data_IF_690033114987
#
_entry.id   IF_690033114987
#
_cell.length_a   1.000
_cell.length_b   1.000
_cell.length_c   1.000
_cell.angle_alpha   90.00
_cell.angle_beta   90.00
_cell.angle_gamma   90.00
#
_symmetry.space_group_name_H-M   'P 1'
#
loop_
_entity.id
_entity.type
_entity.pdbx_description
1 polymer ?
#
# COMPACT_ATOMS: atom_id res chain seq x y z
N UNK A 1 -12.49 -5.59 30.82
CA UNK A 1 -12.47 -6.95 29.81
C UNK A 1 -11.26 -6.32 29.11
N UNK A 2 -9.71 -6.87 29.39
CA UNK A 2 -8.93 -7.06 28.33
C UNK A 2 -8.75 -7.61 27.08
N UNK A 3 -8.92 -6.77 26.10
CA UNK A 3 -9.18 -7.72 24.25
C UNK A 3 -7.72 -8.35 24.69
N UNK A 4 -8.16 -9.49 24.39
CA UNK A 4 -6.87 -10.64 24.04
C UNK A 4 -6.29 -10.14 22.45
N UNK A 5 -5.25 -9.28 22.34
CA UNK A 5 -4.49 -9.51 20.84
C UNK A 5 -4.17 -10.86 20.69
N UNK A 6 -4.58 -11.57 19.49
CA UNK A 6 -3.40 -11.96 18.37
C UNK A 6 -4.19 -12.74 17.39
N UNK A 7 -4.47 -12.56 16.01
CA UNK A 7 -2.73 -12.98 15.73
C UNK A 7 -2.36 -11.97 14.76
N UNK A 8 -1.04 -12.35 14.48
CA UNK A 8 -0.62 -12.19 13.29
C UNK A 8 -0.52 -10.69 13.11
N UNK A 9 -0.25 -9.33 13.84
CA UNK A 9 0.15 -8.07 12.97
C UNK A 9 1.06 -8.07 12.25
N UNK A 10 0.75 -8.55 10.93
CA UNK A 10 2.12 -8.36 9.28
C UNK A 10 1.45 -6.46 9.58
N UNK A 11 3.06 -6.06 9.30
CA UNK A 11 2.84 -4.73 8.96
C UNK A 11 3.92 -4.59 7.98
N UNK A 12 3.22 -3.68 7.01
CA UNK A 12 3.41 -3.14 5.50
C UNK A 12 3.41 -2.11 5.37
N UNK A 13 4.74 -1.73 5.22
CA UNK A 13 5.38 -0.11 4.67
C UNK A 13 5.25 0.09 3.41
N UNK A 14 4.89 0.81 2.81
CA UNK A 14 4.84 0.96 1.95
C UNK A 14 5.28 1.89 0.92
N UNK A 15 6.40 2.98 0.54
CA UNK A 15 6.86 4.20 0.24
C UNK A 15 6.68 3.61 -1.16
N UNK A 16 5.77 4.66 -1.47
CA UNK A 16 5.14 4.94 -2.99
C UNK A 16 4.96 6.49 -2.91
N UNK A 17 4.47 6.94 -4.19
CA UNK A 17 4.07 8.33 -4.83
C UNK A 17 2.51 8.42 -4.63
N UNK A 18 1.91 8.79 -3.45
CA UNK A 18 0.64 8.90 -3.11
C UNK A 18 -0.34 9.92 -4.00
N UNK A 19 -1.06 9.37 -5.13
CA UNK A 19 -1.88 10.22 -5.22
C UNK A 19 -2.77 11.54 -3.95
N UNK A 20 -2.09 12.31 -4.11
CA UNK A 20 -3.08 13.16 -3.14
C UNK A 20 -4.58 13.07 -2.53
N UNK A 21 -5.07 13.41 -4.27
CA UNK A 21 -6.62 13.72 -4.45
C UNK A 21 -7.63 12.80 -4.54
N UNK A 22 -6.96 11.42 -4.66
CA UNK A 22 -7.97 10.39 -5.26
C UNK A 22 -8.95 10.08 -4.09
N UNK A 23 -10.08 10.26 -3.72
CA UNK A 23 -10.75 9.61 -2.88
C UNK A 23 -11.00 10.39 -1.52
N UNK A 24 -10.83 11.70 -1.17
CA UNK A 24 -10.25 12.64 0.17
C UNK A 24 -11.77 11.80 0.94
N UNK A 25 -12.62 11.88 0.72
CA UNK A 25 -13.73 11.88 1.65
C UNK A 25 -14.84 9.91 0.25
N UNK A 26 -15.22 8.58 0.99
CA UNK A 26 -15.92 8.56 -0.35
C UNK A 26 -17.48 8.54 0.35
N UNK A 27 -17.81 9.58 1.42
CA UNK A 27 -19.19 10.52 1.77
C UNK A 27 -19.54 11.66 0.56
N UNK A 28 -17.86 12.45 0.50
CA UNK A 28 -18.55 12.89 -0.76
C UNK A 28 -18.35 12.91 -2.10
N UNK A 29 -17.73 11.62 -2.40
CA UNK A 29 -18.16 10.94 -3.53
C UNK A 29 -19.50 10.38 -3.75
N UNK A 30 -19.93 9.72 -2.86
CA UNK A 30 -21.67 9.26 -3.18
C UNK A 30 -22.39 10.30 -3.61
N UNK A 31 -21.90 11.94 -2.40
CA UNK A 31 -22.75 13.14 -2.70
C UNK A 31 -22.59 13.59 -4.24
N UNK A 32 -21.54 13.09 -4.75
CA UNK A 32 -21.18 14.14 -5.89
C UNK A 32 -21.80 13.67 -6.54
N UNK A 33 -22.05 12.35 -6.46
CA UNK A 33 -22.17 11.29 -7.91
C UNK A 33 -23.93 11.37 -8.22
N UNK A 34 -24.42 11.58 -6.78
CA UNK A 34 -26.17 11.95 -6.49
C UNK A 34 -26.34 13.11 -7.40
N UNK A 35 -25.21 14.17 -7.39
CA UNK A 35 -25.34 15.23 -8.22
C UNK A 35 -25.00 15.08 -10.12
N UNK A 36 -24.82 13.75 -9.86
CA UNK A 36 -24.31 14.02 -11.85
C UNK A 36 -22.82 13.93 -11.99
N UNK A 37 -21.91 14.25 -10.73
CA UNK A 37 -20.47 14.69 -11.09
C UNK A 37 -19.44 13.77 -10.43
N UNK A 38 -18.75 12.93 -11.49
CA UNK A 38 -18.06 12.16 -10.84
C UNK A 38 -16.69 12.59 -11.04
N UNK A 39 -16.22 13.69 -9.41
CA UNK A 39 -14.77 14.01 -9.66
C UNK A 39 -14.10 13.34 -9.62
N UNK A 40 -14.01 11.85 -9.10
CA UNK A 40 -13.05 10.74 -8.85
C UNK A 40 -12.55 10.62 -9.89
N UNK A 41 -13.32 10.30 -11.10
CA UNK A 41 -12.65 9.47 -12.18
C UNK A 41 -11.97 10.79 -12.90
N UNK A 42 -12.41 12.30 -13.45
CA UNK A 42 -11.80 13.39 -13.41
C UNK A 42 -10.52 13.38 -12.76
N UNK A 43 -10.34 13.38 -11.56
CA UNK A 43 -9.10 13.92 -10.80
C UNK A 43 -8.15 12.64 -11.21
N UNK A 44 -8.45 11.08 -11.31
CA UNK A 44 -7.85 10.46 -11.10
C UNK A 44 -7.13 10.17 -13.15
N UNK A 45 -7.76 11.25 -14.30
CA UNK A 45 -7.02 11.92 -15.24
C UNK A 45 -6.00 13.27 -14.85
N UNK A 46 -6.06 13.52 -13.81
CA UNK A 46 -4.80 14.44 -13.76
C UNK A 46 -3.74 14.02 -13.51
N UNK A 47 -3.47 12.42 -12.86
CA UNK A 47 -2.29 11.70 -12.69
C UNK A 47 -1.73 11.01 -13.90
N UNK A 48 -0.21 11.17 -14.16
CA UNK A 48 0.48 10.09 -15.04
C UNK A 48 0.09 8.35 -15.01
N UNK A 49 -0.36 7.95 -16.19
CA UNK A 49 -1.13 6.46 -16.18
C UNK A 49 -0.03 5.60 -15.50
N UNK A 50 1.58 5.99 -14.93
CA UNK A 50 2.71 4.99 -14.60
C UNK A 50 1.75 5.20 -13.28
N UNK A 51 1.21 6.22 -12.40
CA UNK A 51 1.06 6.42 -11.00
C UNK A 51 -0.14 5.79 -10.58
N UNK A 52 -1.01 5.75 -11.76
CA UNK A 52 -2.39 5.03 -11.51
C UNK A 52 -2.52 3.82 -11.26
N UNK A 53 -1.16 3.03 -12.75
CA UNK A 53 -0.98 1.57 -12.12
C UNK A 53 -0.51 0.98 -11.26
N UNK A 54 0.71 1.50 -10.87
CA UNK A 54 1.08 1.47 -9.38
C UNK A 54 0.30 1.29 -8.27
N UNK A 55 -0.71 2.28 -8.35
CA UNK A 55 -1.41 2.40 -7.06
C UNK A 55 -2.68 1.15 -7.23
N UNK A 56 -2.75 1.17 -8.33
CA UNK A 56 -4.08 0.21 -8.46
C UNK A 56 -3.75 -1.01 -8.28
N UNK A 57 -1.94 -1.49 -8.33
CA UNK A 57 -1.18 -2.89 -8.03
C UNK A 57 -1.06 -3.17 -6.08
N UNK A 58 -0.51 -1.56 -6.00
CA UNK A 58 -0.25 -1.45 -4.52
C UNK A 58 -1.67 -1.94 -3.79
N UNK A 59 -3.14 -1.79 -4.33
CA UNK A 59 -4.07 -1.80 -3.85
C UNK A 59 -4.82 -3.33 -3.62
N UNK A 60 -4.64 -4.25 -5.02
CA UNK A 60 -4.36 -5.31 -5.36
C UNK A 60 -3.50 -6.13 -4.34
N UNK A 61 -2.22 -5.77 -3.99
CA UNK A 61 -1.44 -6.40 -3.21
C UNK A 61 -1.82 -5.98 -1.51
N UNK A 62 -2.59 -5.16 -1.22
CA UNK A 62 -3.01 -5.25 0.14
C UNK A 62 -4.29 -5.50 0.15
N UNK A 63 -4.95 -5.67 -0.67
CA UNK A 63 -5.94 -6.67 -0.78
C UNK A 63 -6.00 -8.34 -1.00
N UNK A 64 -5.33 -8.28 -1.49
CA UNK A 64 -4.61 -9.83 -1.43
C UNK A 64 -3.71 -10.90 -0.34
N UNK A 65 -3.20 -9.83 0.53
CA UNK A 65 -2.23 -9.73 1.71
C UNK A 65 -3.75 -9.66 2.81
N UNK A 66 -4.67 -8.86 3.05
CA UNK A 66 -5.57 -8.87 4.08
C UNK A 66 -6.30 -10.12 3.74
N UNK A 67 -6.62 -10.86 2.82
CA UNK A 67 -7.53 -12.30 2.56
C UNK A 67 -6.79 -12.66 3.54
N UNK A 68 -5.74 -12.99 3.75
CA UNK A 68 -4.50 -13.55 4.62
C UNK A 68 -4.41 -13.71 5.92
N UNK A 69 -4.58 -12.19 6.60
CA UNK A 69 -3.71 -12.20 7.78
C UNK A 69 -4.61 -10.28 8.24
N UNK A 70 -4.79 -10.39 9.57
CA UNK A 70 -4.76 -9.07 10.04
C UNK A 70 -3.61 -7.91 9.82
N UNK A 71 -3.78 -7.03 8.65
CA UNK A 71 -2.47 -5.83 7.89
C UNK A 71 -2.84 -4.75 8.84
N UNK A 72 -1.65 -4.28 9.03
CA UNK A 72 -1.58 -2.93 9.52
C UNK A 72 -0.44 -2.44 8.09
N UNK A 73 -1.69 -1.48 7.35
CA UNK A 73 -0.73 -0.77 6.01
C UNK A 73 -0.14 0.32 6.64
N UNK A 74 0.91 0.81 6.76
CA UNK A 74 1.13 2.20 6.41
C UNK A 74 2.03 2.65 5.37
N UNK A 75 1.19 4.04 4.33
CA UNK A 75 1.86 4.73 3.27
C UNK A 75 2.34 5.26 3.58
N UNK A 76 3.95 5.88 3.37
CA UNK A 76 4.84 6.58 3.00
C UNK A 76 5.07 7.25 2.11
N UNK A 77 4.70 8.73 1.89
CA UNK A 77 4.90 9.12 0.58
C UNK A 77 6.38 9.98 0.76
N UNK A 78 7.30 8.84 -0.77
CA UNK A 78 8.26 9.06 -1.42
C UNK A 78 8.89 10.41 -1.26
N UNK A 79 8.20 11.39 -1.82
CA UNK A 79 8.84 12.88 -1.47
C UNK A 79 9.36 13.28 -0.26
N UNK A 80 8.49 12.50 0.69
CA UNK A 80 8.95 13.68 2.65
C UNK A 80 10.21 13.15 2.79
N UNK A 81 10.88 13.75 3.66
CA UNK A 81 12.03 13.65 4.24
C UNK A 81 11.97 11.83 5.19
N UNK A 82 10.26 11.85 5.32
CA UNK A 82 10.73 10.42 6.10
C UNK A 82 10.85 9.18 5.11
N UNK A 83 9.87 9.43 4.28
CA UNK A 83 10.22 8.68 3.05
C UNK A 83 11.71 8.22 1.80
N UNK A 84 12.02 9.42 1.87
CA UNK A 84 13.48 8.99 1.47
C UNK A 84 14.31 8.80 2.02
N UNK A 85 14.39 9.10 3.26
CA UNK A 85 15.34 8.11 5.20
C UNK A 85 14.61 7.12 4.82
N UNK A 86 13.45 6.19 5.11
CA UNK A 86 13.49 5.43 4.75
C UNK A 86 14.03 4.65 3.92
N UNK A 87 13.96 4.93 2.04
CA UNK A 87 14.41 4.60 1.01
C UNK A 87 15.79 4.43 1.11
N UNK A 88 16.32 4.90 1.71
CA UNK A 88 17.69 5.12 1.83
C UNK A 88 18.29 4.27 2.95
N UNK A 89 17.35 3.77 4.44
CA UNK A 89 17.88 2.83 5.07
C UNK A 89 17.29 1.42 4.58
N UNK A 90 16.06 1.32 3.32
CA UNK A 90 15.86 -0.02 2.97
C UNK A 90 16.45 -0.22 1.82
N UNK A 91 17.36 0.54 1.29
CA UNK A 91 18.12 0.62 0.12
C UNK A 91 17.29 0.20 -1.36
N UNK A 92 15.99 1.06 -0.81
CA UNK A 92 15.73 1.57 -2.27
C UNK A 92 15.66 2.13 -3.38
N UNK A 93 15.88 1.76 -4.27
CA UNK A 93 15.48 2.82 -5.31
C UNK A 93 14.83 3.02 -6.64
N UNK A 94 14.02 2.18 -6.49
CA UNK A 94 12.86 2.11 -7.54
C UNK A 94 11.16 2.07 -6.40
N UNK A 95 10.28 2.94 -7.29
CA UNK A 95 8.82 2.67 -6.50
C UNK A 95 7.87 1.49 -6.83
N UNK A 96 7.15 0.93 -6.18
CA UNK A 96 7.08 1.65 -5.03
C UNK A 96 8.14 0.31 -4.09
N UNK A 97 8.30 1.41 -2.79
CA UNK A 97 9.06 0.01 -1.88
C UNK A 97 8.09 -0.83 -1.05
N UNK A 98 8.29 -1.84 -0.56
CA UNK A 98 7.05 -2.89 0.01
C UNK A 98 8.50 -3.56 1.13
N UNK A 99 7.74 -3.21 2.34
CA UNK A 99 8.91 -3.49 3.49
C UNK A 99 7.61 -4.15 4.41
N UNK A 100 7.63 -5.50 4.43
CA UNK A 100 7.22 -6.46 5.98
C UNK A 100 7.75 -6.88 7.51
N UNK A 101 7.43 -5.81 8.45
CA UNK A 101 7.81 -6.10 9.54
C UNK A 101 9.43 -5.79 9.62
N UNK A 102 9.32 -4.78 8.74
CA UNK A 102 10.69 -4.01 8.68
C UNK A 102 11.85 -4.81 7.77
N UNK A 103 11.58 -5.42 6.81
CA UNK A 103 12.29 -6.24 5.75
C UNK A 103 12.16 -5.52 4.48
N UNK A 104 12.68 -5.23 3.79
CA UNK A 104 12.35 -5.33 2.21
C UNK A 104 12.22 -6.44 1.53
N UNK A 105 10.95 -6.19 1.12
CA UNK A 105 10.82 -7.56 0.14
C UNK A 105 10.88 -7.45 -1.26
N UNK A 106 10.26 -5.93 -1.72
CA UNK A 106 10.23 -5.77 -3.20
C UNK A 106 10.41 -4.47 -3.50
N UNK A 107 10.93 -3.85 -4.57
CA UNK A 107 10.68 -2.59 -5.03
C UNK A 107 10.43 -2.53 -6.19
N UNK A 108 10.29 -1.25 -7.44
CA UNK A 108 9.87 -1.05 -8.76
C UNK A 108 8.39 -1.66 -8.88
N UNK A 109 8.19 -1.51 -10.34
CA UNK A 109 6.88 -2.31 -10.98
C UNK A 109 6.63 -3.64 -10.41
N UNK A 110 5.09 -3.39 -9.67
CA UNK A 110 4.64 -5.07 -9.42
C UNK A 110 4.14 -5.57 -10.58
N UNK A 111 4.58 -6.67 -10.86
CA UNK A 111 3.86 -7.16 -12.47
C UNK A 111 2.93 -8.51 -11.70
N UNK A 112 2.62 -8.68 -10.47
CA UNK A 112 1.99 -9.96 -10.11
C UNK A 112 1.67 -9.67 -8.56
N UNK A 113 0.25 -8.72 -8.43
CA UNK A 113 0.73 -8.21 -6.76
C UNK A 113 0.14 -9.43 -6.15
N UNK A 114 -0.68 -10.82 -6.59
CA UNK A 114 -1.30 -12.10 -5.75
C UNK A 114 -0.03 -12.70 -4.83
N UNK A 115 1.11 -13.28 -6.04
CA UNK A 115 2.47 -13.53 -6.10
C UNK A 115 3.29 -12.96 -4.71
N UNK A 116 3.60 -11.83 -5.03
CA UNK A 116 3.48 -11.14 -4.29
C UNK A 116 3.35 -10.63 -2.50
N UNK A 117 1.65 -10.50 -2.51
CA UNK A 117 1.42 -11.00 -1.53
C UNK A 117 1.28 -12.19 -0.76
N UNK A 118 1.34 -13.41 -1.12
CA UNK A 118 1.76 -15.11 -0.94
C UNK A 118 3.22 -14.80 -0.26
N UNK A 119 4.52 -14.35 -0.92
CA UNK A 119 5.55 -14.26 -0.19
C UNK A 119 5.83 -13.29 0.30
N UNK A 120 4.93 -12.65 0.75
CA UNK A 120 4.66 -11.70 2.18
C UNK A 120 4.53 -12.33 3.15
N UNK A 121 3.38 -13.31 3.10
CA UNK A 121 2.87 -13.30 4.15
C UNK A 121 4.02 -15.13 4.43
N UNK A 122 3.99 -15.39 3.62
CA UNK A 122 5.39 -16.63 3.75
C UNK A 122 6.44 -16.02 4.60
N UNK A 123 6.82 -15.05 4.44
CA UNK A 123 8.20 -14.43 4.92
C UNK A 123 7.74 -14.02 6.14
N UNK A 124 6.56 -13.69 6.40
CA UNK A 124 6.03 -13.50 7.63
C UNK A 124 5.73 -14.57 8.83
N UNK A 125 5.46 -15.88 8.48
CA UNK A 125 5.52 -17.10 8.86
C UNK A 125 7.04 -17.84 9.41
N UNK A 126 7.78 -17.70 8.32
CA UNK A 126 9.13 -18.01 8.43
C UNK A 126 9.90 -17.11 9.84
N UNK A 127 9.94 -15.61 9.57
CA UNK A 127 10.33 -14.69 11.08
C UNK A 127 9.84 -15.34 12.70
N UNK A 128 8.86 -16.38 12.38
CA UNK A 128 8.15 -16.52 13.47
C UNK A 128 8.87 -17.73 14.31
N UNK A 129 9.34 -18.68 13.49
CA UNK A 129 10.08 -19.77 13.74
C UNK A 129 11.79 -19.87 14.83
N UNK A 130 11.87 -18.92 14.92
CA UNK A 130 13.41 -18.43 15.00
C UNK A 130 13.38 -17.24 16.43
#
# INVERSE_FOLDING_TARGET
MRVKRQPEDITVEIITISPIMIGHCEHCEILTKEFGIDYKVDQIKEYPEEIIEMSSKITEFIRALTRKSYVKVIIIEALTPYGLLKMIRHRGGKLPVIIINGIKIWEGNIKDPEALAHKAYEITLKNKST
#
